data_IF_211299001037
#
_entry.id   IF_211299001037
#
_cell.length_a   1.000
_cell.length_b   1.000
_cell.length_c   1.000
_cell.angle_alpha   90.00
_cell.angle_beta   90.00
_cell.angle_gamma   90.00
#
_symmetry.space_group_name_H-M   'P 1'
#
loop_
_entity.id
_entity.type
_entity.pdbx_description
1 polymer ?
#
# COMPACT_ATOMS: atom_id res chain seq x y z
N UNK A 1 -0.83 11.52 0.23
CA UNK A 1 -2.11 11.56 0.61
C UNK A 1 -2.51 11.55 1.94
N UNK A 2 -3.21 12.24 2.46
CA UNK A 2 -3.01 12.36 3.88
C UNK A 2 -4.56 12.22 4.44
N UNK A 3 -4.43 11.11 5.62
CA UNK A 3 -5.24 10.36 5.97
C UNK A 3 -5.81 10.69 7.51
N UNK A 4 -7.44 10.98 7.46
CA UNK A 4 -7.67 11.98 9.10
C UNK A 4 -8.82 11.43 9.29
N UNK A 5 -8.85 11.40 10.50
CA UNK A 5 -10.05 10.60 11.50
C UNK A 5 -10.02 11.33 12.99
N UNK A 6 -10.91 12.19 13.12
CA UNK A 6 -12.40 12.85 12.65
C UNK A 6 -11.83 13.60 11.18
N UNK A 7 -12.64 13.81 10.50
CA UNK A 7 -12.38 15.08 9.49
C UNK A 7 -11.75 16.40 9.94
N UNK A 8 -10.62 16.62 9.50
CA UNK A 8 -10.00 17.80 9.68
C UNK A 8 -9.21 17.21 10.76
N UNK A 9 -8.75 16.09 11.28
CA UNK A 9 -7.79 15.73 12.20
C UNK A 9 -6.56 14.30 11.84
N UNK A 10 -5.80 15.13 11.11
CA UNK A 10 -4.12 14.31 10.22
C UNK A 10 -3.88 13.45 11.71
N UNK A 11 -4.15 11.87 11.26
CA UNK A 11 -3.57 10.46 11.88
C UNK A 11 -2.24 9.82 11.07
N UNK A 12 -2.19 10.31 10.03
CA UNK A 12 -1.14 9.62 9.37
C UNK A 12 -1.51 10.27 7.72
N UNK A 13 -0.44 10.10 7.35
CA UNK A 13 0.07 10.31 5.31
C UNK A 13 1.04 9.08 5.33
N UNK A 14 0.62 9.34 3.61
CA UNK A 14 1.36 8.21 2.58
C UNK A 14 2.06 9.62 1.84
N UNK A 15 3.40 8.92 1.41
CA UNK A 15 4.47 9.41 0.69
C UNK A 15 4.89 9.26 -0.22
N UNK A 16 4.68 8.93 -1.79
CA UNK A 16 5.30 8.21 -2.76
C UNK A 16 6.30 8.38 -2.94
N UNK A 17 7.58 7.60 -3.06
CA UNK A 17 9.06 8.00 -2.76
C UNK A 17 9.09 7.05 -4.18
N UNK A 18 9.04 7.42 -5.41
CA UNK A 18 9.42 6.60 -6.74
C UNK A 18 10.78 5.68 -6.55
N UNK A 19 11.74 5.10 -6.30
CA UNK A 19 12.67 4.28 -6.64
C UNK A 19 12.59 4.44 -8.46
N UNK A 20 14.06 4.12 -9.33
CA UNK A 20 13.96 3.78 -10.54
C UNK A 20 13.97 2.51 -10.62
N UNK A 21 13.49 1.88 -9.89
CA UNK A 21 13.32 0.86 -9.99
C UNK A 21 12.42 -0.26 -9.49
N UNK A 22 11.73 0.20 -8.32
CA UNK A 22 10.29 -0.24 -7.72
C UNK A 22 9.56 0.98 -6.87
N UNK A 23 8.13 0.89 -7.23
CA UNK A 23 7.18 1.64 -6.68
C UNK A 23 7.40 1.37 -4.93
N UNK A 24 8.08 2.50 -4.06
CA UNK A 24 8.40 2.55 -2.75
C UNK A 24 6.82 3.69 -2.49
N UNK A 25 6.92 3.66 -0.59
CA UNK A 25 6.16 4.59 -0.41
C UNK A 25 5.98 4.51 1.12
N UNK A 26 6.12 6.09 1.27
CA UNK A 26 6.62 5.98 3.33
C UNK A 26 5.23 5.87 3.77
N UNK A 27 5.14 5.54 5.20
CA UNK A 27 3.91 5.61 5.84
C UNK A 27 4.42 6.50 6.75
N UNK A 28 3.81 7.53 6.90
CA UNK A 28 4.09 8.94 8.22
C UNK A 28 2.74 8.59 9.31
N UNK A 29 3.12 8.99 10.11
CA UNK A 29 2.86 9.19 11.52
C UNK A 29 1.88 10.78 11.44
N UNK A 30 0.80 11.07 12.48
CA UNK A 30 0.33 12.30 12.40
C UNK A 30 1.34 13.25 12.59
N UNK A 31 2.73 13.11 12.88
CA UNK A 31 4.11 13.89 13.36
C UNK A 31 4.84 14.37 12.55
N UNK A 32 4.50 13.02 10.87
CA UNK A 32 5.67 13.22 10.10
C UNK A 32 6.61 12.17 10.02
N UNK A 33 6.94 11.50 10.84
CA UNK A 33 7.47 10.10 10.90
C UNK A 33 7.49 9.29 10.11
N UNK A 34 8.07 8.44 9.35
CA UNK A 34 8.47 7.70 8.96
C UNK A 34 8.12 6.74 9.87
N UNK A 35 7.19 6.03 10.06
CA UNK A 35 7.01 4.44 11.04
C UNK A 35 7.18 3.23 9.99
N UNK A 36 6.27 3.13 9.07
CA UNK A 36 6.60 2.28 8.18
C UNK A 36 6.75 2.48 6.22
N UNK A 37 7.04 1.18 5.77
CA UNK A 37 7.40 1.16 4.42
C UNK A 37 6.93 0.30 3.64
N UNK A 38 5.98 0.60 2.54
CA UNK A 38 5.43 0.25 1.22
C UNK A 38 5.99 -0.45 0.32
N UNK A 39 6.65 -1.85 -0.36
CA UNK A 39 7.81 -2.10 -1.12
C UNK A 39 7.25 -2.67 -2.02
N UNK A 40 7.05 -2.08 -3.61
CA UNK A 40 6.29 -2.75 -4.23
C UNK A 40 6.96 -3.93 -5.31
N UNK A 41 6.57 -4.09 -6.18
CA UNK A 41 7.92 -5.18 -6.76
C UNK A 41 8.42 -5.08 -7.94
N UNK A 42 9.46 -5.23 -8.89
CA UNK A 42 10.50 -4.99 -9.23
C UNK A 42 9.85 -4.83 -10.70
N UNK A 43 9.83 -3.98 -11.14
CA UNK A 43 9.65 -3.62 -12.92
C UNK A 43 7.50 -3.70 -13.20
N UNK A 44 6.80 -2.82 -12.84
CA UNK A 44 4.99 -3.02 -12.92
C UNK A 44 4.96 -3.71 -13.84
N UNK A 45 5.89 -3.46 -15.46
CA UNK A 45 5.38 -4.27 -16.54
C UNK A 45 5.71 -5.60 -16.50
N UNK A 46 6.27 -6.57 -15.20
CA UNK A 46 6.29 -7.80 -15.53
C UNK A 46 5.04 -8.66 -14.55
N UNK A 47 3.92 -7.88 -14.48
CA UNK A 47 2.45 -7.88 -13.89
C UNK A 47 1.56 -8.56 -14.85
N UNK A 48 1.80 -9.15 -16.05
CA UNK A 48 0.71 -9.00 -16.76
C UNK A 48 -0.43 -10.04 -16.82
N UNK A 49 0.07 -11.21 -15.73
CA UNK A 49 -0.42 -12.36 -15.52
C UNK A 49 -0.34 -13.19 -13.92
N UNK A 50 -0.36 -12.44 -13.13
CA UNK A 50 0.13 -12.44 -11.42
C UNK A 50 -0.73 -11.48 -10.40
N UNK A 51 -1.00 -12.20 -9.56
CA UNK A 51 -1.05 -11.07 -8.30
C UNK A 51 -0.14 -10.18 -7.98
N UNK A 52 -0.45 -8.48 -7.82
CA UNK A 52 0.54 -7.43 -7.54
C UNK A 52 0.82 -7.58 -6.06
N UNK A 53 1.95 -8.08 -5.51
CA UNK A 53 2.07 -8.17 -3.81
C UNK A 53 3.10 -6.40 -3.67
N UNK A 54 2.20 -6.00 -2.82
CA UNK A 54 3.68 -4.96 -2.20
C UNK A 54 3.89 -5.01 -0.71
N UNK A 55 4.58 -5.41 -0.10
CA UNK A 55 5.59 -5.92 1.35
C UNK A 55 5.26 -4.51 2.38
N UNK A 56 4.83 -4.57 3.41
CA UNK A 56 4.92 -3.99 4.58
C UNK A 56 5.97 -4.33 4.89
N UNK A 57 6.77 -2.91 5.28
CA UNK A 57 7.87 -2.75 6.12
C UNK A 57 8.18 -2.07 7.39
N UNK A 58 9.17 -2.70 7.90
CA UNK A 58 9.65 -1.44 9.19
C UNK A 58 10.38 -0.73 8.16
N UNK A 59 10.16 0.86 9.24
CA UNK A 59 10.90 1.93 8.72
C UNK A 59 12.39 2.36 8.17
N UNK A 60 13.40 1.15 8.31
CA UNK A 60 14.30 0.67 7.92
C UNK A 60 14.39 -0.04 6.66
N UNK A 61 13.23 -0.55 6.14
CA UNK A 61 13.04 -1.47 4.79
C UNK A 61 13.70 -2.92 4.82
N UNK A 62 13.79 -3.40 6.12
CA UNK A 62 14.27 -4.57 6.44
C UNK A 62 13.76 -5.55 6.49
N UNK A 63 12.55 -5.56 7.90
CA UNK A 63 11.40 -6.17 8.31
C UNK A 63 10.07 -5.73 7.74
N UNK A 64 10.08 -7.57 7.24
CA UNK A 64 8.17 -7.54 6.34
C UNK A 64 7.34 -7.47 7.72
N UNK A 65 6.82 -6.72 7.82
CA UNK A 65 5.71 -7.19 9.08
C UNK A 65 4.12 -7.49 8.39
N UNK A 66 3.90 -7.24 6.73
CA UNK A 66 2.73 -7.59 6.28
C UNK A 66 2.69 -7.28 4.57
N UNK A 67 1.77 -7.15 4.03
CA UNK A 67 1.53 -7.43 2.58
C UNK A 67 0.33 -6.37 2.48
N UNK A 68 0.02 -5.79 1.35
CA UNK A 68 -0.92 -5.21 0.01
C UNK A 68 -1.12 -6.17 -1.15
N UNK A 69 -1.93 -7.19 -1.32
CA UNK A 69 -2.21 -7.87 -2.53
C UNK A 69 -3.07 -6.77 -3.14
N UNK A 70 -2.58 -6.80 -4.42
CA UNK A 70 -3.99 -6.98 -5.84
C UNK A 70 -4.19 -8.05 -6.26
N UNK A 71 -4.94 -8.65 -6.18
CA UNK A 71 -5.22 -9.87 -6.60
C UNK A 71 -6.17 -9.93 -8.05
N UNK A 72 -5.02 -10.62 -9.06
CA UNK A 72 -5.60 -10.68 -10.11
C UNK A 72 -6.50 -11.57 -10.52
N UNK A 73 -7.70 -11.08 -10.90
CA UNK A 73 -8.43 -12.16 -11.49
C UNK A 73 -8.40 -12.99 -12.93
N UNK A 74 -7.22 -13.06 -13.45
CA UNK A 74 -7.44 -14.25 -14.71
C UNK A 74 -7.47 -12.87 -16.41
N UNK A 75 -7.05 -13.28 -17.23
CA UNK A 75 -7.21 -13.10 -18.60
C UNK A 75 -8.68 -12.73 -19.09
N UNK A 76 -9.87 -12.49 -18.59
CA UNK A 76 -11.21 -13.35 -18.86
C UNK A 76 -12.37 -12.34 -18.42
N UNK A 77 -11.71 -11.26 -17.09
CA UNK A 77 -12.90 -10.44 -16.64
C UNK A 77 -12.30 -9.01 -16.79
N UNK A 78 -11.46 -8.25 -17.34
CA UNK A 78 -11.29 -7.14 -16.98
C UNK A 78 -11.84 -6.31 -18.68
N UNK A 79 -12.85 -7.07 -19.54
CA UNK A 79 -13.61 -6.73 -20.28
C UNK A 79 -14.91 -6.26 -19.51
N UNK A 80 -15.49 -7.09 -18.23
CA UNK A 80 -16.95 -6.30 -17.90
C UNK A 80 -17.42 -6.46 -16.05
N UNK A 81 -16.32 -6.32 -15.06
CA UNK A 81 -16.10 -6.00 -13.92
C UNK A 81 -15.21 -5.32 -13.32
N UNK A 82 -15.61 -3.88 -13.26
CA UNK A 82 -14.52 -2.95 -12.63
C UNK A 82 -13.69 -3.43 -11.73
N UNK A 83 -13.92 -4.34 -10.71
CA UNK A 83 -13.57 -4.70 -9.34
C UNK A 83 -12.39 -4.99 -8.99
N UNK A 84 -11.79 -4.16 -8.99
CA UNK A 84 -10.01 -4.81 -8.08
C UNK A 84 -10.28 -4.81 -6.52
N UNK A 85 -9.90 -6.21 -6.35
CA UNK A 85 -9.83 -6.87 -4.91
C UNK A 85 -8.32 -6.69 -4.41
N UNK A 86 -8.19 -6.00 -3.34
CA UNK A 86 -7.19 -5.81 -2.70
C UNK A 86 -7.55 -6.78 -1.19
N UNK A 87 -6.49 -7.36 -0.60
CA UNK A 87 -5.98 -7.85 0.25
C UNK A 87 -4.67 -7.17 1.45
N UNK A 88 -5.61 -6.83 2.52
CA UNK A 88 -4.74 -6.01 3.38
C UNK A 88 -4.21 -6.57 4.83
N UNK A 89 -2.83 -7.49 4.68
CA UNK A 89 -2.49 -8.09 6.22
C UNK A 89 -1.33 -6.89 6.64
N UNK A 90 -1.86 -6.97 7.92
CA UNK A 90 -0.79 -6.45 8.68
C UNK A 90 -0.75 -6.93 10.47
N UNK A 91 0.12 -7.22 11.25
CA UNK A 91 0.30 -7.76 12.38
C UNK A 91 -0.71 -6.95 13.44
N UNK A 92 -1.73 -7.74 14.45
CA UNK A 92 -2.16 -7.85 15.12
C UNK A 92 -2.45 -6.24 16.00
N UNK A 93 -1.32 -5.89 16.61
CA UNK A 93 -0.62 -5.25 17.72
C UNK A 93 -0.44 -3.84 16.76
N UNK A 94 -0.07 -3.61 15.85
CA UNK A 94 -0.62 -2.15 14.78
C UNK A 94 -1.35 -1.33 15.29
N UNK A 95 -0.65 -0.47 15.58
CA UNK A 95 -1.39 0.93 15.98
C UNK A 95 -2.76 1.53 14.70
N UNK A 96 -3.73 1.23 15.68
CA UNK A 96 -5.10 1.55 14.70
C UNK A 96 -4.98 2.96 13.86
N UNK A 97 -4.21 3.80 13.97
CA UNK A 97 -4.30 4.51 12.79
C UNK A 97 -3.61 4.14 12.01
N UNK A 98 -2.38 3.09 12.37
CA UNK A 98 -1.44 2.91 11.14
C UNK A 98 -2.12 1.97 10.29
N UNK A 99 -3.18 0.89 10.96
CA UNK A 99 -4.01 0.15 9.84
C UNK A 99 -4.68 1.23 9.11
N UNK A 100 -5.47 2.65 9.55
CA UNK A 100 -6.38 3.35 8.75
C UNK A 100 -5.31 3.86 7.61
N UNK A 101 -3.87 4.29 7.73
CA UNK A 101 -3.30 4.86 6.55
C UNK A 101 -3.02 3.84 5.73
N UNK A 102 -2.78 2.50 6.08
CA UNK A 102 -2.36 1.49 5.21
C UNK A 102 -3.73 1.19 4.60
N UNK A 103 -4.81 0.95 5.11
CA UNK A 103 -5.89 1.08 3.82
C UNK A 103 -6.42 2.29 3.22
N UNK A 104 -6.02 3.14 3.42
CA UNK A 104 -5.62 4.44 2.45
C UNK A 104 -4.57 4.35 1.77
N UNK A 105 -3.40 3.12 1.51
CA UNK A 105 -2.63 2.81 0.78
C UNK A 105 -3.29 2.43 -0.51
N UNK A 106 -3.81 1.33 -0.25
CA UNK A 106 -4.59 0.06 -1.42
C UNK A 106 -5.24 1.18 -2.17
N UNK A 107 -5.82 2.64 -1.61
CA UNK A 107 -6.71 3.30 -2.44
C UNK A 107 -5.69 3.88 -3.49
N UNK A 108 -4.78 4.41 -2.76
CA UNK A 108 -3.36 4.91 -3.88
C UNK A 108 -3.14 4.11 -4.69
N UNK A 109 -2.17 2.86 -4.35
CA UNK A 109 -1.96 1.75 -5.31
C UNK A 109 -2.99 1.75 -6.63
N UNK A 110 -4.09 1.80 -6.66
CA UNK A 110 -5.43 1.63 -7.34
C UNK A 110 -5.19 2.76 -8.36
N UNK A 111 -4.44 3.78 -8.23
CA UNK A 111 -3.95 4.67 -9.05
C UNK A 111 -2.79 4.88 -9.51
N UNK A 112 -2.07 4.20 -9.14
CA UNK A 112 -0.70 3.99 -9.60
C UNK A 112 -0.63 2.36 -10.28
N UNK A 113 -1.14 1.35 -10.52
CA UNK A 113 -1.56 0.56 -11.40
C UNK A 113 -2.36 0.46 -11.91
#
# INVERSE_FOLDING_TARGET
>A
MDVHAPPGTIIGSLRQECTVVFPLFSVLDSRGNVVLQIQGPFCTTAALCNDIVFDITTRDGKTKIGQITKNWSGLLREAFTDIDNFTVVFPIDLDVRMKAVLLGAAFLIVSIV
#
